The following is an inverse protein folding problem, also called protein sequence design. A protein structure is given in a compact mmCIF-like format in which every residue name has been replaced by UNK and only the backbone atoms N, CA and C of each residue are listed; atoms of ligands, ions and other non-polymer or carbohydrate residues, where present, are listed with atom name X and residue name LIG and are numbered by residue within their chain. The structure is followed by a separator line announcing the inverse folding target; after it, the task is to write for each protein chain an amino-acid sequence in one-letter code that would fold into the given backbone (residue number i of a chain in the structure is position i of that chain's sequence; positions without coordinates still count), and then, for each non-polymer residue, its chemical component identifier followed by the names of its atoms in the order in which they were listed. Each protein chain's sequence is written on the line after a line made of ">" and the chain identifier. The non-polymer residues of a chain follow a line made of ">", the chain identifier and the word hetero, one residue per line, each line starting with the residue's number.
data_IF_239865250137
#
_entry.id   IF_239865250137
#
_cell.length_a   1.000
_cell.length_b   1.000
_cell.length_c   1.000
_cell.angle_alpha   90.00
_cell.angle_beta   90.00
_cell.angle_gamma   90.00
#
_symmetry.space_group_name_H-M   'P 1'
#
loop_
_entity.id
_entity.type
_entity.pdbx_description
1 polymer ?
#
# COMPACT_ATOMS: atom_id res chain seq x y z
N UNK A 1 14.53 -5.09 24.10
CA UNK A 1 14.59 -3.78 23.79
C UNK A 1 14.73 -3.32 25.28
N UNK A 2 14.73 -1.55 25.36
CA UNK A 2 13.99 -1.17 26.44
C UNK A 2 13.36 0.33 26.00
N UNK A 3 12.56 0.91 26.53
CA UNK A 3 12.39 2.27 26.50
C UNK A 3 13.26 3.14 27.50
N UNK A 4 13.62 4.35 26.42
CA UNK A 4 14.74 5.04 27.17
C UNK A 4 14.34 6.69 27.17
N UNK A 5 13.69 6.98 28.15
CA UNK A 5 13.30 8.29 28.47
C UNK A 5 14.44 9.38 28.79
N UNK A 6 14.49 10.49 27.99
CA UNK A 6 15.39 11.12 27.87
C UNK A 6 15.24 12.51 28.56
N UNK A 7 15.77 13.62 29.65
CA UNK A 7 15.89 14.37 30.09
C UNK A 7 14.12 15.01 29.82
N UNK A 8 13.13 14.46 30.18
CA UNK A 8 11.51 15.03 30.32
C UNK A 8 11.86 15.54 32.01
N UNK A 9 12.68 16.97 32.10
CA UNK A 9 12.32 17.53 33.35
C UNK A 9 11.42 18.21 33.17
N UNK A 10 11.03 18.83 34.38
CA UNK A 10 10.17 19.98 34.18
C UNK A 10 10.46 21.66 33.88
N UNK A 11 11.28 21.29 33.92
CA UNK A 11 12.27 22.56 33.39
C UNK A 11 11.99 23.04 31.52
N UNK A 12 12.30 22.12 31.30
CA UNK A 12 12.06 22.13 29.84
C UNK A 12 10.92 21.42 28.96
N UNK A 13 10.21 20.58 30.04
CA UNK A 13 8.93 19.79 29.37
C UNK A 13 7.79 20.92 29.28
N UNK A 14 7.36 21.81 28.93
CA UNK A 14 6.32 22.31 28.49
C UNK A 14 6.24 23.33 27.23
N UNK A 15 5.46 23.83 27.17
CA UNK A 15 4.84 24.43 25.90
C UNK A 15 5.24 25.34 24.93
N UNK A 16 6.53 25.40 25.20
CA UNK A 16 7.24 26.04 24.60
C UNK A 16 8.15 25.10 23.18
N UNK A 17 8.01 24.11 23.82
CA UNK A 17 8.12 22.53 22.71
C UNK A 17 7.10 22.73 21.66
N UNK A 18 7.67 22.71 20.17
CA UNK A 18 6.74 22.44 19.22
C UNK A 18 6.42 20.86 19.19
N UNK A 19 5.28 21.08 19.21
CA UNK A 19 4.20 19.67 19.24
C UNK A 19 4.02 19.62 20.71
N UNK A 20 4.07 20.17 21.45
CA UNK A 20 3.86 19.69 23.19
C UNK A 20 2.85 19.02 23.28
N UNK A 21 1.36 19.49 22.96
CA UNK A 21 0.40 18.24 23.49
C UNK A 21 0.40 16.76 22.87
N UNK A 22 1.00 16.91 21.87
CA UNK A 22 1.21 15.56 20.59
C UNK A 22 2.55 14.67 21.09
N UNK A 23 3.66 15.44 21.71
CA UNK A 23 4.95 15.00 22.45
C UNK A 23 4.67 14.50 23.88
N UNK A 24 3.55 14.94 24.43
CA UNK A 24 2.96 14.37 25.84
C UNK A 24 2.21 13.70 25.51
N UNK A 25 1.16 13.19 25.17
CA UNK A 25 0.60 12.14 25.15
C UNK A 25 1.17 11.04 24.49
N UNK A 26 1.99 11.48 23.32
CA UNK A 26 2.89 9.60 22.81
C UNK A 26 3.86 9.32 23.71
N UNK A 27 4.64 10.50 24.65
CA UNK A 27 5.51 9.83 25.63
C UNK A 27 4.49 8.96 26.67
N UNK A 28 3.54 9.96 27.52
CA UNK A 28 3.14 9.24 28.33
C UNK A 28 2.65 7.59 27.87
N UNK A 29 1.54 7.47 26.26
CA UNK A 29 1.04 6.09 25.98
C UNK A 29 2.28 5.12 25.66
N UNK A 30 3.37 5.26 25.26
CA UNK A 30 4.61 4.40 25.58
C UNK A 30 5.15 4.46 26.80
N UNK A 31 5.23 5.00 27.85
CA UNK A 31 5.76 4.61 29.04
C UNK A 31 4.58 3.31 29.65
N UNK A 32 3.25 3.79 29.37
CA UNK A 32 2.32 2.79 30.09
C UNK A 32 2.26 1.83 28.94
N UNK A 33 2.60 1.44 27.84
CA UNK A 33 2.63 0.43 27.34
C UNK A 33 3.84 -0.50 27.52
N UNK A 34 4.60 0.61 27.50
CA UNK A 34 6.31 -0.33 27.85
C UNK A 34 5.86 -0.98 29.70
N UNK A 35 5.07 -0.86 30.32
CA UNK A 35 4.91 -0.96 31.83
C UNK A 35 3.94 -1.84 31.35
N UNK A 36 2.90 -2.26 30.87
CA UNK A 36 1.83 -3.30 30.59
C UNK A 36 2.36 -4.48 29.93
N UNK A 37 3.48 -4.49 28.99
CA UNK A 37 3.82 -5.34 28.68
C UNK A 37 5.30 -5.61 28.77
N UNK A 38 5.08 -5.27 30.08
CA UNK A 38 6.66 -6.19 30.75
C UNK A 38 8.24 -5.58 30.07
N UNK A 39 8.29 -4.42 29.12
CA UNK A 39 9.43 -3.82 28.58
C UNK A 39 9.87 -2.61 30.00
N UNK A 40 11.29 -2.78 30.05
CA UNK A 40 11.71 -2.09 30.76
C UNK A 40 11.82 -0.41 30.30
N UNK A 41 11.52 0.55 31.29
CA UNK A 41 11.71 2.02 31.14
C UNK A 41 13.21 2.50 32.03
N UNK A 42 13.39 2.69 31.46
CA UNK A 42 14.91 3.77 32.29
C UNK A 42 14.67 5.28 31.27
N UNK A 43 15.12 5.85 32.49
CA UNK A 43 15.02 7.22 32.55
C UNK A 43 15.98 7.84 32.83
N UNK A 44 16.83 8.86 32.39
CA UNK A 44 17.90 9.76 32.18
C UNK A 44 17.50 11.33 32.58
N UNK A 45 18.04 12.11 33.52
CA UNK A 45 18.02 13.33 34.15
C UNK A 45 19.12 13.96 33.79
N UNK A 46 18.98 15.22 33.51
CA UNK A 46 20.75 15.82 32.97
C UNK A 46 20.82 16.76 34.38
N UNK A 47 21.82 16.83 34.67
CA UNK A 47 22.48 17.76 35.89
C UNK A 47 22.84 18.69 35.13
N UNK A 48 22.95 19.72 35.73
CA UNK A 48 24.26 21.11 35.22
C UNK A 48 24.45 21.92 36.37
N UNK A 49 24.33 21.08 37.55
CA UNK A 49 25.01 21.40 38.26
C UNK A 49 24.78 22.32 39.66
N UNK A 50 25.22 22.16 40.73
CA UNK A 50 24.79 23.09 41.88
C UNK A 50 24.67 24.37 41.66
N UNK A 51 23.19 25.54 42.03
CA UNK A 51 23.12 26.37 41.89
C UNK A 51 22.31 27.03 40.68
N UNK A 52 22.42 26.52 39.20
CA UNK A 52 21.86 26.35 38.11
C UNK A 52 20.54 26.68 37.90
N UNK A 53 19.64 25.83 38.99
CA UNK A 53 18.38 25.90 39.20
C UNK A 53 17.79 24.46 38.65
N UNK A 54 18.62 23.73 37.70
CA UNK A 54 18.30 22.61 37.23
C UNK A 54 19.30 21.52 37.50
N UNK A 55 19.53 21.40 39.01
CA UNK A 55 20.13 20.43 39.44
C UNK A 55 19.70 19.04 41.09
N UNK A 56 20.28 17.98 41.16
CA UNK A 56 19.53 17.47 41.96
C UNK A 56 19.25 18.50 43.24
N UNK A 57 17.93 18.21 43.76
CA UNK A 57 17.24 18.74 44.58
C UNK A 57 16.62 19.73 44.15
N UNK A 58 16.89 20.52 43.10
CA UNK A 58 16.02 21.90 42.55
C UNK A 58 14.39 21.15 41.67
N UNK A 59 13.61 21.81 41.84
CA UNK A 59 12.04 21.55 41.26
C UNK A 59 12.32 21.15 40.13
N UNK A 60 12.78 22.07 39.40
CA UNK A 60 12.94 22.18 37.75
C UNK A 60 13.85 21.04 37.05
N UNK A 61 14.64 20.52 38.40
CA UNK A 61 15.29 19.45 38.29
C UNK A 61 14.46 17.72 37.73
N UNK A 62 13.56 17.54 38.32
CA UNK A 62 12.17 16.42 38.88
C UNK A 62 11.45 16.17 37.30
N UNK A 63 11.61 14.69 36.96
CA UNK A 63 10.77 14.50 35.70
C UNK A 63 9.48 14.98 36.10
N UNK A 64 8.81 15.49 34.76
CA UNK A 64 7.52 16.04 34.53
C UNK A 64 6.67 15.20 35.21
N UNK A 65 5.62 15.14 36.07
CA UNK A 65 4.84 14.63 36.57
C UNK A 65 4.03 13.82 35.46
N UNK A 66 3.63 13.91 34.64
CA UNK A 66 2.95 12.94 34.03
C UNK A 66 3.88 11.75 33.30
N UNK A 67 5.07 11.81 33.38
CA UNK A 67 6.15 10.74 33.13
C UNK A 67 6.79 10.34 34.29
N UNK A 68 6.20 10.59 35.28
CA UNK A 68 6.99 10.02 36.79
C UNK A 68 7.62 9.01 36.99
N UNK A 69 8.56 8.43 36.72
CA UNK A 69 9.05 6.46 37.11
C UNK A 69 8.06 6.29 38.45
N UNK A 70 8.14 4.77 38.44
CA UNK A 70 7.15 4.11 39.18
C UNK A 70 8.44 3.31 39.94
N UNK A 71 7.64 2.61 41.17
CA UNK A 71 8.70 1.89 42.26
C UNK A 71 9.61 1.35 41.75
N UNK A 72 10.90 1.10 41.39
CA UNK A 72 11.68 0.42 41.04
C UNK A 72 12.43 0.58 39.72
N UNK A 73 11.84 1.54 38.36
CA UNK A 73 12.30 2.12 37.51
C UNK A 73 13.61 2.67 37.89
N UNK A 74 14.16 2.74 36.80
CA UNK A 74 16.12 3.19 37.03
C UNK A 74 16.34 4.42 36.42
N UNK A 75 16.63 5.36 37.15
CA UNK A 75 16.59 6.88 37.02
C UNK A 75 18.47 6.68 36.97
N UNK A 76 19.20 7.10 35.71
CA UNK A 76 20.14 7.46 35.85
C UNK A 76 20.42 8.90 35.52
N UNK A 77 21.60 9.41 36.24
CA UNK A 77 21.69 10.86 35.96
C UNK A 77 23.23 11.28 35.04
N UNK A 78 22.89 12.51 34.20
CA UNK A 78 24.04 12.39 33.36
C UNK A 78 24.52 13.90 33.65
N UNK A 79 25.91 14.18 33.25
CA UNK A 79 26.59 15.89 33.46
C UNK A 79 27.07 16.05 31.95
N UNK A 80 26.74 15.13 30.94
CA UNK A 80 26.52 15.48 29.40
C UNK A 80 25.87 15.13 28.65
N UNK A 81 25.69 15.42 27.21
CA UNK A 81 24.73 15.46 26.66
C UNK A 81 24.26 13.79 26.71
N UNK A 82 25.28 12.82 26.01
CA UNK A 82 24.72 11.49 25.57
C UNK A 82 24.73 10.66 26.54
N UNK A 83 23.39 9.88 26.87
CA UNK A 83 22.81 9.39 27.91
C UNK A 83 24.03 7.82 27.62
N UNK A 84 24.29 7.88 27.18
CA UNK A 84 25.55 6.53 26.67
C UNK A 84 26.92 6.80 26.66
N UNK A 85 27.09 7.75 27.41
CA UNK A 85 28.37 8.21 27.74
C UNK A 85 29.14 7.39 29.00
N UNK A 86 30.13 7.04 28.76
CA UNK A 86 30.87 5.89 30.04
C UNK A 86 30.62 6.51 31.30
N UNK A 87 30.49 7.69 31.67
CA UNK A 87 30.46 8.19 33.13
C UNK A 87 29.31 8.61 33.54
N UNK A 88 28.28 7.79 33.00
CA UNK A 88 26.77 7.97 33.09
C UNK A 88 26.99 6.13 33.66
N UNK A 89 27.52 5.01 33.40
CA UNK A 89 27.03 3.99 33.72
C UNK A 89 25.96 2.96 32.47
N UNK A 90 24.82 3.88 32.14
CA UNK A 90 23.76 3.06 31.50
C UNK A 90 24.50 2.03 30.24
N UNK A 91 25.26 2.82 29.74
CA UNK A 91 26.05 1.95 28.65
C UNK A 91 26.34 0.61 29.07
N UNK A 92 27.08 0.60 30.26
CA UNK A 92 27.72 -1.04 30.76
C UNK A 92 26.51 -1.28 30.80
N UNK A 93 25.26 -0.69 32.08
CA UNK A 93 24.03 -1.31 32.27
C UNK A 93 23.70 -2.32 30.97
N UNK A 94 23.29 -1.18 29.87
CA UNK A 94 22.49 -2.31 28.65
C UNK A 94 23.63 -3.76 27.99
N UNK A 95 24.40 -3.29 27.87
CA UNK A 95 25.90 -4.40 27.83
C UNK A 95 25.60 -5.37 27.91
N UNK A 96 25.28 -5.18 29.84
CA UNK A 96 25.18 -6.44 30.80
C UNK A 96 24.03 -7.02 30.15
N UNK A 97 22.83 -6.56 30.27
CA UNK A 97 21.88 -6.82 30.01
C UNK A 97 21.88 -7.43 28.70
N UNK A 98 22.23 -7.22 27.91
CA UNK A 98 22.91 -8.14 26.19
C UNK A 98 21.79 -7.13 25.64
N UNK A 99 21.12 -5.94 25.81
CA UNK A 99 19.93 -5.30 24.91
C UNK A 99 20.61 -4.93 24.02
N UNK A 100 20.15 -4.96 22.65
CA UNK A 100 20.70 -4.81 21.33
C UNK A 100 19.69 -3.66 20.75
N UNK A 101 18.77 -3.05 21.36
CA UNK A 101 17.53 -2.12 20.39
C UNK A 101 17.31 -1.41 21.81
N UNK A 102 17.10 -0.19 21.36
CA UNK A 102 16.76 1.26 22.38
C UNK A 102 15.64 1.64 21.61
N UNK A 103 14.36 2.08 22.10
CA UNK A 103 13.46 3.00 21.70
C UNK A 103 14.05 3.83 22.60
N UNK A 104 14.11 5.42 21.70
CA UNK A 104 14.45 6.30 22.64
C UNK A 104 13.58 7.81 22.33
N UNK A 105 12.78 8.21 23.67
CA UNK A 105 12.18 9.37 23.95
C UNK A 105 13.03 10.72 24.43
N UNK A 106 12.24 11.43 24.44
CA UNK A 106 12.35 12.78 25.34
C UNK A 106 12.98 13.89 24.84
N UNK A 107 13.66 14.38 25.62
CA UNK A 107 14.15 15.82 25.46
C UNK A 107 16.14 15.77 25.30
N UNK A 108 16.70 17.20 24.80
CA UNK A 108 16.09 17.75 23.47
C UNK A 108 16.57 17.04 22.29
N UNK A 109 15.74 17.51 21.27
CA UNK A 109 15.77 16.71 19.77
C UNK A 109 17.27 17.04 19.21
N UNK A 110 17.99 17.78 19.24
CA UNK A 110 18.99 18.33 18.32
C UNK A 110 20.33 18.43 19.73
N UNK A 111 20.00 18.07 21.09
CA UNK A 111 20.85 18.16 21.92
C UNK A 111 21.01 16.66 22.36
N UNK A 112 20.36 16.15 23.77
CA UNK A 112 20.62 14.88 24.63
C UNK A 112 20.01 13.39 23.63
N UNK A 113 19.27 13.99 22.85
CA UNK A 113 18.21 13.13 22.20
C UNK A 113 19.27 12.93 21.02
N UNK A 114 19.87 13.46 20.04
CA UNK A 114 20.70 13.18 19.01
C UNK A 114 22.21 12.66 19.42
N UNK A 115 22.70 13.00 20.66
CA UNK A 115 23.85 12.68 21.08
C UNK A 115 23.67 11.31 21.63
N UNK A 116 22.72 11.01 21.76
CA UNK A 116 22.31 8.94 22.09
C UNK A 116 22.17 8.46 21.14
N UNK A 117 21.41 8.98 20.39
CA UNK A 117 21.55 8.03 19.38
C UNK A 117 22.34 8.30 18.48
N UNK A 118 23.14 9.01 18.14
CA UNK A 118 24.59 9.12 17.43
C UNK A 118 25.45 7.73 18.08
N UNK A 119 25.83 8.33 19.73
CA UNK A 119 26.68 7.45 20.63
C UNK A 119 25.91 6.07 20.49
N UNK A 120 24.91 5.68 20.67
CA UNK A 120 24.10 4.03 20.41
C UNK A 120 24.64 3.64 19.33
N UNK A 121 24.02 4.00 17.87
CA UNK A 121 24.57 3.94 16.96
C UNK A 121 25.93 3.22 16.86
N UNK A 122 27.02 3.94 17.52
CA UNK A 122 28.17 3.93 17.42
C UNK A 122 28.57 2.63 18.61
N UNK A 123 27.83 2.25 19.20
CA UNK A 123 28.26 0.80 20.02
C UNK A 123 26.99 -0.14 19.56
N UNK A 124 26.61 0.02 18.62
CA UNK A 124 25.70 -1.13 17.82
C UNK A 124 24.74 -1.49 18.08
N UNK A 125 23.94 -0.36 19.17
CA UNK A 125 22.19 -0.74 19.47
C UNK A 125 21.71 -0.24 17.88
N UNK A 126 20.46 -1.21 17.72
CA UNK A 126 19.70 -0.65 17.35
C UNK A 126 18.32 0.38 17.63
N UNK A 127 19.24 1.77 16.61
CA UNK A 127 18.35 2.81 18.07
C UNK A 127 16.73 3.09 16.76
N UNK A 128 15.94 3.27 17.81
CA UNK A 128 14.48 3.36 17.42
C UNK A 128 13.95 4.67 18.13
N UNK A 129 13.28 5.38 16.91
CA UNK A 129 12.89 6.86 17.58
C UNK A 129 11.43 6.68 16.95
N UNK A 130 10.39 6.75 17.93
CA UNK A 130 8.79 7.08 17.09
C UNK A 130 8.70 8.46 17.22
N UNK A 131 7.80 8.61 16.16
CA UNK A 131 7.22 10.32 15.66
C UNK A 131 6.59 10.57 16.78
N UNK A 132 6.89 12.23 16.94
CA UNK A 132 6.63 13.03 17.95
C UNK A 132 6.44 12.66 19.22
N UNK A 133 7.80 11.78 19.41
CA UNK A 133 8.34 11.37 20.96
C UNK A 133 9.31 12.23 21.35
N UNK A 134 9.82 13.07 20.80
CA UNK A 134 11.27 14.53 20.73
C UNK A 134 10.77 15.52 20.39
N UNK A 135 11.71 16.61 20.89
CA UNK A 135 11.22 17.92 20.38
C UNK A 135 12.42 18.63 20.71
N UNK A 136 11.88 20.08 20.43
CA UNK A 136 13.29 20.64 21.07
C UNK A 136 12.35 22.12 21.08
N UNK A 137 12.76 23.69 21.51
CA UNK A 137 12.66 24.77 21.33
C UNK A 137 12.90 25.25 20.25
N UNK A 138 12.12 26.65 19.95
CA UNK A 138 12.57 27.49 18.73
C UNK A 138 14.18 28.43 19.39
N UNK A 139 15.14 28.26 18.42
CA UNK A 139 16.03 29.06 18.14
C UNK A 139 15.73 30.02 17.61
N UNK A 140 17.10 31.27 17.47
CA UNK A 140 17.48 32.16 16.33
C UNK A 140 17.64 31.93 15.55
N UNK A 141 18.09 30.49 15.13
CA UNK A 141 18.37 29.86 13.93
C UNK A 141 17.68 29.02 13.03
N UNK A 142 17.09 28.01 14.10
CA UNK A 142 15.98 27.07 13.70
C UNK A 142 14.88 26.87 14.43
N UNK A 143 13.80 27.24 13.72
CA UNK A 143 12.41 26.34 14.50
C UNK A 143 12.33 25.41 15.33
N UNK A 144 11.96 25.21 15.97
CA UNK A 144 11.58 23.85 16.66
C UNK A 144 10.98 22.44 15.74
N UNK A 145 10.11 23.26 15.27
CA UNK A 145 9.25 22.24 14.08
C UNK A 145 10.36 21.70 12.81
N UNK A 146 11.37 22.69 12.30
CA UNK A 146 12.44 22.56 11.77
C UNK A 146 13.31 21.87 12.04
N UNK A 147 14.08 21.85 13.18
CA UNK A 147 14.69 20.95 13.67
C UNK A 147 14.22 19.41 13.90
N UNK A 148 12.66 19.40 14.86
CA UNK A 148 12.05 18.24 14.80
C UNK A 148 12.18 17.48 13.10
N UNK A 149 11.65 17.69 12.17
CA UNK A 149 12.02 17.45 10.49
C UNK A 149 12.84 16.94 10.30
N UNK A 150 14.11 18.18 10.47
CA UNK A 150 15.51 17.63 10.33
C UNK A 150 15.92 16.46 10.74
N UNK A 151 15.68 16.80 12.08
CA UNK A 151 16.79 15.20 12.83
C UNK A 151 15.83 14.07 12.39
N UNK A 152 14.75 13.77 12.36
CA UNK A 152 13.65 12.61 12.70
C UNK A 152 13.18 12.27 10.80
N UNK A 153 13.44 13.19 10.14
CA UNK A 153 12.83 12.61 8.56
C UNK A 153 14.62 12.51 7.61
N UNK A 154 15.38 13.31 7.97
CA UNK A 154 16.47 13.59 7.29
C UNK A 154 17.90 12.49 7.66
N UNK A 155 18.44 13.40 9.15
CA UNK A 155 19.29 13.65 9.39
C UNK A 155 19.51 11.70 10.13
N UNK A 156 18.26 11.08 11.12
CA UNK A 156 18.88 9.73 11.70
C UNK A 156 18.04 8.90 10.56
N UNK A 157 17.09 8.93 9.87
CA UNK A 157 16.40 8.01 9.03
C UNK A 157 17.48 7.18 8.31
N UNK A 158 17.52 5.93 7.68
CA UNK A 158 18.30 5.28 7.42
C UNK A 158 19.50 5.30 7.37
N UNK A 159 20.32 6.06 8.76
CA UNK A 159 21.75 6.04 8.92
C UNK A 159 22.07 6.09 10.49
N UNK A 160 21.66 6.43 10.99
CA UNK A 160 21.63 6.50 12.67
C UNK A 160 20.29 6.03 13.30
N UNK A 161 19.06 5.99 13.52
CA UNK A 161 17.79 5.18 14.20
C UNK A 161 17.02 4.90 12.88
N UNK A 162 15.87 3.70 13.34
CA UNK A 162 14.86 3.89 12.68
C UNK A 162 13.91 4.86 13.28
N UNK A 163 13.28 5.58 12.18
CA UNK A 163 12.54 6.69 13.01
C UNK A 163 11.07 6.16 12.19
N UNK A 164 10.24 5.60 13.35
CA UNK A 164 9.08 5.12 13.27
C UNK A 164 7.65 6.05 13.20
N UNK A 165 6.44 5.19 12.72
CA UNK A 165 5.34 5.76 13.44
C UNK A 165 4.83 5.30 14.76
N UNK A 166 3.98 6.27 15.17
CA UNK A 166 3.52 5.25 16.78
C UNK A 166 2.20 3.93 16.78
N UNK A 167 2.15 3.59 15.66
CA UNK A 167 1.30 2.32 15.55
C UNK A 167 2.58 0.78 15.39
N UNK A 168 3.67 1.31 14.81
CA UNK A 168 4.38 0.60 14.60
C UNK A 168 5.36 0.65 15.75
N UNK A 169 5.32 1.63 16.94
CA UNK A 169 5.93 2.08 17.78
C UNK A 169 5.60 0.96 19.11
N UNK A 170 3.90 1.07 18.85
CA UNK A 170 3.07 0.55 19.86
C UNK A 170 3.50 -1.19 19.46
N UNK A 171 3.40 -1.39 18.45
CA UNK A 171 3.78 -2.79 18.21
C UNK A 171 5.03 -3.55 19.03
N UNK A 172 5.96 -2.93 18.78
CA UNK A 172 7.34 -3.25 19.25
C UNK A 172 7.49 -3.46 21.06
N UNK A 173 6.46 -2.31 21.66
CA UNK A 173 6.78 -2.50 22.75
C UNK A 173 6.01 -3.80 23.48
N UNK A 174 4.09 -4.16 22.29
CA UNK A 174 3.68 -5.62 22.66
C UNK A 174 4.48 -6.43 22.82
N UNK A 175 5.39 -7.01 21.82
CA UNK A 175 6.20 -8.11 21.71
C UNK A 175 6.85 -8.24 22.70
N UNK A 176 6.96 -9.69 24.05
CA UNK A 176 7.62 -9.70 24.58
C UNK A 176 9.02 -10.39 24.00
N UNK A 177 10.10 -10.01 24.94
CA UNK A 177 11.48 -10.25 24.99
C UNK A 177 11.58 -12.15 25.01
N UNK A 178 11.60 -12.56 23.74
CA UNK A 178 12.06 -14.03 23.62
C UNK A 178 12.44 -14.65 22.36
N UNK A 179 13.38 -14.07 21.71
CA UNK A 179 14.20 -14.84 20.50
C UNK A 179 14.67 -13.74 19.50
N UNK A 180 16.17 -14.36 19.43
CA UNK A 180 16.83 -13.90 18.66
C UNK A 180 16.29 -13.45 17.29
N UNK A 181 16.70 -12.55 16.52
CA UNK A 181 16.24 -11.78 15.37
C UNK A 181 15.73 -13.00 14.50
N UNK A 182 14.00 -13.52 14.44
CA UNK A 182 13.48 -13.13 13.28
C UNK A 182 12.34 -12.43 13.38
N UNK A 183 12.43 -11.53 12.51
CA UNK A 183 10.71 -10.31 12.41
C UNK A 183 9.80 -11.33 12.16
N UNK A 184 9.15 -11.01 12.45
CA UNK A 184 7.85 -12.14 12.46
C UNK A 184 8.11 -11.80 10.87
N UNK A 185 7.92 -13.06 10.30
CA UNK A 185 8.32 -13.14 8.56
C UNK A 185 7.18 -12.60 8.02
N UNK A 186 7.07 -11.33 7.46
CA UNK A 186 6.30 -10.32 6.64
C UNK A 186 5.62 -11.16 5.36
N UNK A 187 4.26 -11.50 6.06
CA UNK A 187 3.66 -12.29 4.08
C UNK A 187 3.60 -11.89 3.31
N UNK A 188 4.64 -11.76 2.71
CA UNK A 188 4.73 -10.49 1.50
C UNK A 188 3.98 -11.61 0.30
N UNK A 189 3.75 -11.11 -0.53
CA UNK A 189 3.43 -11.27 -1.84
C UNK A 189 3.56 -10.14 -3.00
N UNK A 190 4.64 -10.77 -4.11
CA UNK A 190 5.20 -10.04 -4.79
C UNK A 190 4.57 -10.25 -6.20
N UNK A 191 3.80 -8.79 -6.97
CA UNK A 191 3.39 -9.02 -8.15
C UNK A 191 4.32 -8.59 -9.48
N UNK A 192 4.79 -9.73 -10.43
CA UNK A 192 4.92 -9.12 -11.08
C UNK A 192 4.58 -8.99 -12.83
N UNK A 193 4.39 -7.75 -13.33
CA UNK A 193 3.50 -7.04 -14.40
C UNK A 193 3.98 -7.12 -15.13
N UNK A 194 4.98 -7.44 -16.06
CA UNK A 194 6.26 -7.48 -17.11
C UNK A 194 5.23 -7.92 -18.68
N UNK A 195 4.02 -8.30 -17.94
CA UNK A 195 3.31 -8.15 -19.09
C UNK A 195 1.94 -7.61 -18.99
N UNK A 196 2.40 -6.51 -18.23
CA UNK A 196 0.92 -6.25 -17.39
C UNK A 196 0.17 -6.67 -16.64
N UNK A 197 -1.23 -5.80 -16.73
CA UNK A 197 -1.98 -7.04 -15.86
C UNK A 197 -3.63 -6.29 -16.35
N UNK A 198 -4.28 -7.46 -16.07
CA UNK A 198 -5.71 -7.37 -16.42
C UNK A 198 -6.37 -8.27 -14.88
N UNK A 199 -8.22 -7.37 -15.02
CA UNK A 199 -8.72 -8.13 -13.41
C UNK A 199 -8.82 -9.73 -13.40
N UNK A 200 -8.85 -10.47 -14.36
CA UNK A 200 -8.52 -11.81 -14.48
C UNK A 200 -7.30 -12.64 -14.26
N UNK A 201 -6.24 -11.94 -14.86
CA UNK A 201 -4.97 -12.32 -14.70
C UNK A 201 -4.36 -12.35 -13.37
N UNK A 202 -4.75 -10.68 -12.91
CA UNK A 202 -4.63 -11.02 -11.48
C UNK A 202 -5.42 -12.05 -10.13
N UNK A 203 -6.76 -12.25 -10.82
CA UNK A 203 -7.90 -13.38 -10.01
C UNK A 203 -7.17 -14.88 -10.33
N UNK A 204 -6.63 -14.86 -11.61
CA UNK A 204 -6.08 -16.27 -12.17
C UNK A 204 -5.00 -16.43 -10.93
N UNK A 205 -3.80 -15.59 -11.26
CA UNK A 205 -2.78 -15.82 -10.28
C UNK A 205 -2.88 -15.80 -8.82
N UNK A 206 -3.48 -15.31 -8.18
CA UNK A 206 -3.83 -15.54 -6.68
C UNK A 206 -4.89 -16.17 -6.79
N UNK A 207 -5.28 -17.32 -7.29
CA UNK A 207 -6.12 -18.27 -7.26
C UNK A 207 -5.09 -19.63 -7.00
N UNK A 208 -3.79 -19.73 -7.24
CA UNK A 208 -3.18 -20.29 -7.30
C UNK A 208 -2.29 -20.22 -6.09
N UNK A 209 -2.27 -19.39 -5.53
CA UNK A 209 -1.88 -19.50 -4.06
C UNK A 209 -2.16 -19.29 -2.84
N UNK A 210 -3.79 -18.85 -3.11
CA UNK A 210 -4.72 -19.59 -2.09
C UNK A 210 -4.61 -20.93 -1.77
N UNK A 211 -4.96 -21.25 -0.41
CA UNK A 211 -4.95 -22.67 0.17
C UNK A 211 -5.92 -23.40 -0.21
N UNK A 212 -7.27 -23.05 -0.62
CA UNK A 212 -8.20 -24.01 -1.08
C UNK A 212 -8.96 -23.25 -2.23
N UNK A 213 -8.06 -22.84 -3.81
CA UNK A 213 -9.24 -22.41 -4.37
C UNK A 213 -10.29 -22.93 -4.94
N UNK A 214 -10.35 -24.51 -5.15
CA UNK A 214 -12.18 -24.39 -5.08
C UNK A 214 -13.01 -24.41 -4.17
N UNK A 215 -12.80 -24.45 -2.99
CA UNK A 215 -13.41 -23.55 -2.27
C UNK A 215 -13.71 -21.87 -2.12
N UNK A 216 -12.38 -21.44 -2.67
CA UNK A 216 -12.86 -20.39 -3.31
C UNK A 216 -13.51 -20.01 -4.21
N UNK A 217 -13.67 -20.20 -5.10
CA UNK A 217 -14.62 -20.36 -6.57
C UNK A 217 -16.11 -21.19 -6.42
N UNK A 218 -16.00 -21.79 -5.48
CA UNK A 218 -17.54 -22.08 -4.42
C UNK A 218 -18.15 -20.75 -3.91
N UNK A 219 -17.33 -20.13 -3.16
CA UNK A 219 -17.86 -19.01 -2.48
C UNK A 219 -18.23 -18.02 -3.88
N UNK A 220 -17.13 -17.68 -4.73
CA UNK A 220 -17.02 -16.32 -5.54
C UNK A 220 -18.98 -16.74 -6.54
N UNK A 221 -18.76 -18.21 -6.50
CA UNK A 221 -20.34 -18.50 -7.70
C UNK A 221 -21.44 -18.46 -6.75
N UNK A 222 -21.12 -18.66 -5.49
CA UNK A 222 -22.30 -18.45 -4.49
C UNK A 222 -22.60 -16.83 -4.27
N UNK A 223 -22.16 -16.07 -4.60
CA UNK A 223 -22.15 -14.47 -4.37
C UNK A 223 -23.63 -13.77 -5.02
N UNK A 224 -24.18 -14.91 -5.78
CA UNK A 224 -25.63 -14.61 -6.52
C UNK A 224 -25.44 -13.11 -7.29
N UNK A 225 -24.65 -12.58 -8.09
CA UNK A 225 -23.93 -12.05 -8.94
C UNK A 225 -24.97 -12.35 -10.21
N UNK A 226 -26.05 -11.53 -10.50
CA UNK A 226 -27.19 -12.30 -11.76
C UNK A 226 -26.29 -11.98 -12.87
N UNK A 227 -26.32 -14.11 -13.36
CA UNK A 227 -26.14 -14.31 -14.65
C UNK A 227 -24.48 -14.80 -14.68
N UNK A 228 -24.09 -14.74 -13.73
CA UNK A 228 -22.87 -14.12 -13.51
C UNK A 228 -21.91 -15.75 -13.17
N UNK A 229 -20.91 -16.45 -14.02
CA UNK A 229 -19.91 -17.73 -12.98
C UNK A 229 -18.61 -17.68 -13.47
N UNK A 230 -18.17 -17.96 -12.89
CA UNK A 230 -16.33 -17.70 -12.60
C UNK A 230 -16.22 -19.20 -12.85
N UNK A 231 -15.35 -19.27 -14.14
CA UNK A 231 -14.86 -20.79 -14.42
C UNK A 231 -13.03 -20.55 -14.49
N UNK A 232 -12.17 -21.52 -13.78
CA UNK A 232 -11.40 -21.72 -13.84
C UNK A 232 -10.29 -22.91 -14.44
N UNK A 233 -9.45 -23.00 -15.48
CA UNK A 233 -8.91 -23.88 -16.03
C UNK A 233 -7.27 -23.95 -16.03
N UNK A 234 -6.80 -25.57 -15.79
CA UNK A 234 -5.34 -25.10 -16.19
C UNK A 234 -4.80 -24.86 -17.87
N UNK A 235 -4.17 -24.48 -18.11
CA UNK A 235 -3.44 -23.92 -19.10
C UNK A 235 -2.45 -24.14 -19.41
N UNK A 236 -2.19 -24.33 -20.86
CA UNK A 236 -0.18 -24.18 -21.00
C UNK A 236 -0.25 -23.19 -21.96
N UNK A 237 0.61 -22.21 -22.00
CA UNK A 237 0.86 -21.24 -23.10
C UNK A 237 2.72 -21.25 -23.08
N UNK A 238 2.60 -20.78 -24.21
CA UNK A 238 4.27 -21.14 -24.41
C UNK A 238 5.44 -22.18 -23.51
N UNK A 239 4.96 -23.18 -23.04
CA UNK A 239 5.29 -24.14 -21.97
C UNK A 239 5.41 -24.13 -20.42
N UNK A 240 4.62 -22.90 -20.33
CA UNK A 240 4.34 -22.64 -18.85
C UNK A 240 2.82 -22.70 -18.28
N UNK A 241 2.42 -23.66 -17.77
CA UNK A 241 1.65 -23.87 -16.79
C UNK A 241 1.38 -22.94 -15.96
N UNK A 242 -0.09 -22.46 -16.22
CA UNK A 242 -0.93 -21.50 -15.70
C UNK A 242 -2.24 -22.13 -15.43
N UNK A 243 -3.12 -20.83 -14.75
CA UNK A 243 -4.43 -20.97 -14.76
C UNK A 243 -5.18 -19.70 -15.47
N UNK A 244 -5.81 -19.77 -16.16
CA UNK A 244 -6.91 -18.67 -16.88
C UNK A 244 -8.29 -18.86 -16.07
N UNK A 245 -8.94 -17.92 -15.87
CA UNK A 245 -9.70 -17.81 -14.97
C UNK A 245 -10.88 -16.45 -16.24
N UNK A 246 -12.23 -17.50 -16.47
CA UNK A 246 -12.96 -16.55 -17.16
C UNK A 246 -14.11 -16.41 -16.53
N UNK A 247 -14.97 -15.47 -16.62
CA UNK A 247 -16.12 -14.63 -16.09
C UNK A 247 -17.52 -14.92 -17.40
N UNK A 248 -18.27 -16.06 -17.28
CA UNK A 248 -19.43 -15.76 -18.24
C UNK A 248 -20.52 -14.86 -17.40
N UNK A 249 -21.18 -14.05 -18.31
CA UNK A 249 -22.49 -13.60 -18.04
C UNK A 249 -23.54 -14.23 -18.97
N UNK A 250 -24.53 -14.85 -18.37
CA UNK A 250 -25.85 -15.57 -19.00
C UNK A 250 -24.86 -16.61 -19.88
N UNK A 251 -23.90 -17.42 -19.72
CA UNK A 251 -23.26 -18.69 -20.16
C UNK A 251 -22.42 -18.27 -21.49
N UNK A 252 -22.42 -16.53 -21.56
CA UNK A 252 -21.37 -16.00 -22.61
C UNK A 252 -20.04 -15.50 -21.48
N UNK A 253 -18.56 -15.42 -22.36
CA UNK A 253 -17.81 -14.40 -21.94
C UNK A 253 -17.76 -13.03 -23.12
N UNK A 254 -18.08 -12.35 -22.28
CA UNK A 254 -18.01 -10.88 -22.85
C UNK A 254 -16.61 -10.89 -23.57
N UNK A 255 -16.48 -10.81 -24.96
CA UNK A 255 -15.67 -10.66 -25.19
C UNK A 255 -15.35 -8.93 -25.76
N UNK A 256 -13.88 -8.72 -24.89
CA UNK A 256 -13.22 -7.87 -25.36
C UNK A 256 -13.13 -7.57 -27.22
N UNK A 257 -13.65 -6.26 -27.37
CA UNK A 257 -13.59 -5.91 -29.15
C UNK A 257 -12.51 -6.05 -29.59
N UNK A 258 -11.95 -7.46 -30.25
CA UNK A 258 -11.21 -8.03 -31.19
C UNK A 258 -11.60 -8.13 -32.71
N UNK A 259 -12.53 -6.72 -32.94
CA UNK A 259 -12.54 -7.02 -34.46
C UNK A 259 -11.41 -7.14 -35.38
N UNK A 260 -10.76 -8.72 -35.56
CA UNK A 260 -10.38 -9.36 -36.85
C UNK A 260 -11.67 -9.84 -37.39
N UNK A 261 -13.23 -8.94 -38.02
CA UNK A 261 -13.58 -9.67 -38.99
C UNK A 261 -13.03 -8.65 -40.21
N UNK A 262 -12.19 -9.07 -40.56
CA UNK A 262 -11.95 -8.50 -42.38
C UNK A 262 -13.26 -8.30 -42.97
N UNK A 263 -14.52 -8.09 -43.28
CA UNK A 263 -14.94 -7.72 -44.13
C UNK A 263 -14.56 -7.20 -45.27
N UNK A 264 -13.39 -6.90 -46.14
CA UNK A 264 -13.03 -6.35 -47.44
C UNK A 264 -14.27 -6.60 -48.22
N UNK A 265 -14.63 -5.46 -47.98
CA UNK A 265 -15.81 -5.07 -48.87
C UNK A 265 -14.65 -3.89 -49.54
N UNK A 266 -14.05 -4.84 -51.02
CA UNK A 266 -13.76 -4.18 -52.36
C UNK A 266 -14.81 -3.34 -52.68
N UNK A 267 -14.95 -2.24 -52.86
CA UNK A 267 -15.52 -1.29 -53.47
C UNK A 267 -15.40 -0.95 -55.09
N UNK A 268 -15.52 -1.98 -55.75
CA UNK A 268 -15.21 -1.61 -57.20
C UNK A 268 -16.61 -0.59 -57.49
N UNK A 269 -16.53 0.63 -57.37
CA UNK A 269 -17.17 1.58 -58.14
C UNK A 269 -16.57 1.87 -59.55
N UNK A 270 -17.16 0.99 -60.70
CA UNK A 270 -16.89 1.61 -61.91
C UNK A 270 -18.28 2.17 -62.44
N UNK A 271 -17.92 3.74 -62.46
CA UNK A 271 -19.16 4.49 -63.31
C UNK A 271 -19.81 4.37 -64.36
N UNK A 272 -20.66 3.66 -64.93
CA UNK A 272 -21.46 4.38 -66.34
C UNK A 272 -22.58 4.74 -65.97
N UNK A 273 -23.05 6.14 -66.52
CA UNK A 273 -24.53 6.19 -67.04
C UNK A 273 -25.67 7.01 -65.74
N UNK A 274 -26.18 7.89 -66.62
CA UNK A 274 -26.64 9.38 -66.22
C UNK A 274 -28.74 8.56 -65.82
N UNK A 275 -29.36 8.98 -64.96
CA UNK A 275 -30.45 9.71 -65.21
C UNK A 275 -31.18 10.58 -63.65
N UNK A 276 -31.84 11.77 -64.39
CA UNK A 276 -32.54 12.15 -63.57
C UNK A 276 -33.36 11.14 -62.88
N UNK A 277 -33.23 11.51 -61.46
CA UNK A 277 -35.23 11.23 -60.61
C UNK A 277 -34.85 11.79 -59.32
N UNK A 278 -35.59 13.02 -58.93
CA UNK A 278 -35.90 13.04 -57.53
C UNK A 278 -37.07 12.00 -57.04
N UNK A 279 -36.31 10.63 -55.91
CA UNK A 279 -37.14 10.09 -55.12
C UNK A 279 -36.68 10.30 -53.88
N UNK A 280 -37.40 11.07 -52.72
CA UNK A 280 -37.17 10.16 -51.00
C UNK A 280 -37.13 9.00 -51.14
N UNK A 281 -36.19 8.38 -50.22
CA UNK A 281 -36.21 7.14 -49.80
C UNK A 281 -35.73 7.38 -47.98
N UNK A 282 -36.76 7.58 -47.29
CA UNK A 282 -36.76 7.26 -45.85
C UNK A 282 -36.19 5.67 -45.64
N UNK A 283 -34.84 4.89 -45.60
CA UNK A 283 -34.40 4.14 -45.23
C UNK A 283 -33.90 4.13 -43.29
N UNK A 284 -35.26 4.18 -42.76
CA UNK A 284 -34.93 3.69 -41.50
C UNK A 284 -34.17 2.17 -41.69
N UNK A 285 -33.29 2.44 -40.99
CA UNK A 285 -31.84 1.12 -40.83
C UNK A 285 -31.97 0.85 -39.14
N UNK A 286 -33.13 0.04 -38.89
CA UNK A 286 -33.37 -0.51 -37.90
C UNK A 286 -31.65 -1.33 -37.28
N UNK A 287 -30.64 -0.40 -37.13
CA UNK A 287 -29.93 -1.35 -36.29
C UNK A 287 -30.01 -1.19 -34.95
N UNK A 288 -30.52 -2.64 -34.75
CA UNK A 288 -30.38 -3.71 -33.66
C UNK A 288 -28.51 -3.51 -33.01
N UNK A 289 -28.79 -2.15 -32.15
CA UNK A 289 -27.70 -1.89 -31.30
C UNK A 289 -27.91 -2.95 -30.03
N UNK A 290 -27.13 -4.44 -30.30
CA UNK A 290 -26.71 -4.50 -28.74
C UNK A 290 -27.02 -3.43 -27.41
N UNK A 291 -27.40 -3.60 -26.42
CA UNK A 291 -27.57 -2.80 -25.45
C UNK A 291 -26.78 -2.82 -24.71
N UNK A 292 -25.75 -1.84 -25.05
CA UNK A 292 -24.40 -1.64 -23.90
C UNK A 292 -24.88 -0.99 -22.83
N UNK A 293 -24.92 -1.90 -21.77
CA UNK A 293 -25.63 -1.42 -20.67
C UNK A 293 -24.23 -0.66 -19.19
N UNK A 294 -24.30 1.16 -20.11
CA UNK A 294 -24.13 1.35 -18.92
C UNK A 294 -24.57 1.53 -17.54
N UNK A 295 -23.41 1.97 -16.96
CA UNK A 295 -23.97 1.62 -15.14
C UNK A 295 -23.22 2.81 -14.68
N UNK A 296 -23.80 3.26 -13.34
CA UNK A 296 -23.04 4.62 -12.74
C UNK A 296 -22.42 3.90 -11.71
N UNK A 297 -21.82 4.25 -10.76
CA UNK A 297 -21.15 4.42 -9.49
C UNK A 297 -22.01 3.79 -8.99
N UNK A 298 -23.35 4.11 -8.42
CA UNK A 298 -24.40 4.10 -7.96
C UNK A 298 -25.26 2.60 -7.76
N UNK A 299 -24.98 2.49 -9.40
CA UNK A 299 -25.57 0.83 -9.85
C UNK A 299 -24.54 -0.15 -9.63
N UNK A 300 -23.44 0.49 -9.25
CA UNK A 300 -21.87 -1.10 -9.14
C UNK A 300 -22.58 -1.05 -7.45
N UNK A 301 -22.76 -0.04 -6.37
CA UNK A 301 -22.81 0.38 -5.28
C UNK A 301 -23.92 -0.50 -5.18
N UNK A 302 -24.92 -0.67 -5.57
CA UNK A 302 -26.37 -1.07 -5.51
C UNK A 302 -26.08 -2.44 -5.40
N UNK A 303 -25.27 -3.06 -6.70
CA UNK A 303 -24.64 -4.46 -6.99
C UNK A 303 -24.42 -5.23 -5.82
N UNK A 304 -22.89 -4.46 -5.32
CA UNK A 304 -22.30 -5.26 -4.20
C UNK A 304 -22.49 -4.99 -3.01
N UNK A 305 -22.95 -4.34 -2.26
CA UNK A 305 -23.94 -3.79 -1.12
C UNK A 305 -25.00 -4.33 -1.11
N UNK A 306 -25.88 -4.50 -1.98
CA UNK A 306 -26.92 -4.80 -1.96
C UNK A 306 -27.44 -5.96 -2.35
N UNK A 307 -26.84 -6.72 -2.74
CA UNK A 307 -26.85 -8.19 -3.64
C UNK A 307 -25.66 -9.05 -3.37
N UNK A 308 -24.49 -8.91 -3.16
CA UNK A 308 -23.71 -9.36 -3.33
C UNK A 308 -23.12 -9.52 -1.32
N UNK A 309 -23.39 -11.22 -0.88
CA UNK A 309 -23.09 -11.83 -0.14
C UNK A 309 -21.87 -11.98 0.54
N UNK A 310 -21.06 -10.44 0.69
CA UNK A 310 -19.45 -10.46 1.37
C UNK A 310 -19.81 -9.72 2.53
N UNK A 311 -18.58 -9.75 3.56
CA UNK A 311 -17.98 -9.05 4.57
C UNK A 311 -18.35 -7.63 4.03
N UNK A 312 -18.60 -6.68 5.34
CA UNK A 312 -18.56 -5.54 4.73
C UNK A 312 -17.45 -4.68 3.98
N UNK A 313 -16.06 -5.23 5.12
CA UNK A 313 -14.51 -4.96 4.67
C UNK A 313 -14.26 -5.06 3.13
N UNK A 314 -14.72 -6.26 2.77
CA UNK A 314 -14.93 -6.41 1.19
C UNK A 314 -15.41 -5.66 0.41
N UNK A 315 -16.78 -5.33 0.51
CA UNK A 315 -17.62 -4.18 0.03
C UNK A 315 -16.79 -3.31 -0.32
N UNK A 316 -16.12 -2.46 0.72
CA UNK A 316 -15.20 -1.38 1.12
C UNK A 316 -14.35 -1.70 -0.45
N UNK A 317 -13.60 -2.54 0.25
CA UNK A 317 -12.52 -2.65 -1.09
C UNK A 317 -12.75 -2.21 -2.33
N UNK A 318 -13.42 -3.83 -2.68
CA UNK A 318 -14.59 -3.57 -4.24
C UNK A 318 -14.86 -1.99 -4.72
N UNK A 319 -15.84 -1.49 -3.62
CA UNK A 319 -15.88 0.13 -3.91
C UNK A 319 -15.07 0.98 -3.72
N UNK A 320 -13.30 0.77 -3.13
CA UNK A 320 -11.88 1.67 -3.60
C UNK A 320 -11.40 1.23 -4.77
N UNK A 321 -11.78 0.49 -5.20
CA UNK A 321 -11.26 -0.37 -6.29
C UNK A 321 -11.94 1.08 -7.25
N UNK A 322 -13.19 0.94 -7.54
CA UNK A 322 -14.20 1.23 -8.28
C UNK A 322 -13.94 2.88 -8.22
N UNK A 323 -13.89 3.36 -7.05
CA UNK A 323 -13.40 5.15 -7.11
C UNK A 323 -12.37 5.49 -7.57
N UNK A 324 -11.32 4.28 -7.39
CA UNK A 324 -9.87 4.72 -8.63
C UNK A 324 -10.24 4.93 -9.82
N UNK A 325 -11.09 3.93 -10.20
CA UNK A 325 -11.15 3.64 -12.00
C UNK A 325 -12.81 5.01 -12.09
N UNK A 326 -13.54 5.58 -11.03
CA UNK A 326 -14.39 6.31 -11.38
C UNK A 326 -13.67 8.05 -11.46
N UNK A 327 -12.87 8.04 -10.93
CA UNK A 327 -11.99 9.23 -10.75
C UNK A 327 -10.98 9.11 -12.06
N UNK A 328 -10.41 8.37 -12.77
CA UNK A 328 -9.76 8.12 -14.12
C UNK A 328 -10.77 8.57 -15.14
N UNK A 329 -11.86 7.57 -14.61
CA UNK A 329 -12.71 8.15 -16.42
C UNK A 329 -13.70 8.95 -15.99
N UNK A 330 -13.69 10.49 -14.80
CA UNK A 330 -14.36 11.39 -14.44
C UNK A 330 -13.41 12.11 -15.50
N UNK A 331 -12.06 12.19 -14.98
CA UNK A 331 -11.02 13.05 -15.65
C UNK A 331 -11.20 12.90 -16.84
N UNK A 332 -10.81 11.80 -17.63
CA UNK A 332 -10.74 11.16 -19.17
C UNK A 332 -12.30 11.87 -19.82
N UNK A 333 -13.42 11.59 -19.40
CA UNK A 333 -14.56 12.72 -19.76
C UNK A 333 -15.18 13.79 -19.84
N UNK A 334 -14.28 14.11 -18.63
CA UNK A 334 -14.73 15.76 -17.97
C UNK A 334 -15.82 16.05 -17.46
N UNK A 335 -16.42 14.89 -16.57
CA UNK A 335 -17.75 14.63 -15.81
C UNK A 335 -17.26 14.90 -14.40
N UNK A 336 -18.34 14.69 -13.42
CA UNK A 336 -17.82 14.89 -12.58
C UNK A 336 -18.07 13.44 -11.95
N UNK A 337 -17.93 12.62 -10.47
CA UNK A 337 -17.89 11.00 -10.33
C UNK A 337 -18.91 10.70 -10.46
N UNK A 338 -19.86 11.45 -9.52
CA UNK A 338 -21.36 11.38 -9.46
C UNK A 338 -22.27 11.03 -11.01
N UNK A 339 -21.56 11.51 -11.94
CA UNK A 339 -22.03 11.96 -13.65
C UNK A 339 -21.80 10.42 -14.20
N UNK A 340 -20.33 9.80 -14.13
CA UNK A 340 -19.85 8.70 -14.80
C UNK A 340 -20.76 7.64 -14.83
N UNK A 341 -20.81 7.84 -16.17
CA UNK A 341 -21.49 6.00 -17.03
C UNK A 341 -20.48 5.27 -17.78
N UNK A 342 -20.18 3.85 -17.11
CA UNK A 342 -19.18 2.88 -17.43
C UNK A 342 -19.39 2.55 -18.89
N UNK A 343 -18.77 2.01 -19.64
CA UNK A 343 -18.63 1.70 -21.06
C UNK A 343 -18.14 -0.25 -20.48
N UNK A 344 -16.87 -0.11 -20.55
CA UNK A 344 -16.58 -1.39 -19.93
C UNK A 344 -16.22 -1.99 -18.86
N UNK A 345 -15.67 -0.75 -18.10
CA UNK A 345 -15.51 -1.05 -16.60
C UNK A 345 -16.31 -1.06 -15.78
N UNK A 346 -17.93 -1.15 -16.38
CA UNK A 346 -18.98 -0.75 -15.81
C UNK A 346 -20.02 -2.56 -16.06
N UNK A 347 -19.05 -3.48 -17.13
CA UNK A 347 -19.50 -4.62 -17.25
C UNK A 347 -19.79 -5.33 -16.29
N UNK A 348 -20.65 -6.67 -16.39
CA UNK A 348 -20.76 -7.27 -14.88
C UNK A 348 -19.29 -8.43 -14.53
N UNK A 349 -18.89 -8.60 -16.31
CA UNK A 349 -17.71 -9.55 -16.03
C UNK A 349 -16.01 -8.84 -15.44
N UNK A 350 -16.12 -7.29 -15.69
CA UNK A 350 -14.97 -6.30 -14.56
C UNK A 350 -15.60 -6.01 -13.35
N UNK A 351 -16.88 -5.67 -12.82
CA UNK A 351 -17.44 -6.42 -11.34
C UNK A 351 -16.78 -7.50 -10.91
N UNK A 352 -17.47 -8.68 -11.62
CA UNK A 352 -17.04 -9.90 -11.16
C UNK A 352 -15.65 -9.82 -10.96
N UNK A 353 -14.50 -9.73 -11.97
CA UNK A 353 -13.09 -9.60 -11.64
C UNK A 353 -12.64 -8.92 -10.80
N UNK A 354 -12.64 -7.60 -10.34
CA UNK A 354 -12.61 -6.64 -9.72
C UNK A 354 -13.00 -7.61 -7.89
N UNK A 355 -14.17 -7.84 -7.58
CA UNK A 355 -14.89 -8.74 -7.07
C UNK A 355 -14.06 -10.31 -6.22
N UNK A 356 -13.46 -10.45 -7.13
CA UNK A 356 -12.83 -12.18 -7.40
C UNK A 356 -11.65 -11.52 -6.82
N UNK A 357 -10.76 -10.82 -7.36
CA UNK A 357 -9.24 -10.50 -6.67
C UNK A 357 -9.74 -9.65 -5.51
N UNK A 358 -10.62 -8.88 -4.99
CA UNK A 358 -10.62 -8.86 -3.33
C UNK A 358 -11.28 -9.75 -2.67
N UNK A 359 -11.27 -10.71 -2.82
CA UNK A 359 -11.97 -11.59 -1.88
C UNK A 359 -10.38 -13.10 -2.11
N UNK A 360 -9.96 -12.85 -3.21
CA UNK A 360 -8.75 -13.64 -3.04
C UNK A 360 -7.44 -13.06 -1.92
N UNK A 361 -7.37 -11.67 -2.33
CA UNK A 361 -6.80 -10.98 -1.57
C UNK A 361 -7.01 -11.19 0.11
N UNK A 362 -8.37 -10.64 0.05
CA UNK A 362 -8.74 -11.39 1.66
C UNK A 362 -8.47 -12.60 2.14
N UNK A 363 -8.23 -13.26 1.13
CA UNK A 363 -8.09 -14.66 1.73
C UNK A 363 -6.57 -15.03 2.12
N UNK A 364 -5.96 -14.39 1.31
CA UNK A 364 -4.46 -14.42 1.39
C UNK A 364 -3.91 -13.60 2.19
N UNK A 365 -4.16 -12.35 2.65
CA UNK A 365 -3.80 -11.27 3.50
C UNK A 365 -2.68 -11.27 3.77
N UNK A 366 -1.88 -11.00 2.52
CA UNK A 366 -0.38 -10.36 2.55
C UNK A 366 -0.30 -9.17 3.75
N UNK A 367 0.83 -9.36 4.16
CA UNK A 367 1.29 -7.86 5.48
C UNK A 367 2.38 -6.62 4.56
N UNK A 368 2.67 -7.32 3.08
CA UNK A 368 3.19 -6.13 2.06
C UNK A 368 2.56 -6.79 0.76
N UNK A 369 2.12 -5.92 -0.03
CA UNK A 369 2.09 -6.32 -1.19
C UNK A 369 3.17 -5.25 -2.31
N UNK A 370 4.36 -6.27 -2.88
CA UNK A 370 5.10 -5.53 -3.84
C UNK A 370 4.76 -5.59 -5.12
N UNK A 371 4.73 -4.58 -6.04
CA UNK A 371 4.10 -5.01 -7.48
C UNK A 371 5.44 -4.54 -8.08
N UNK A 372 5.86 -5.14 -9.21
CA UNK A 372 7.20 -4.82 -10.41
C UNK A 372 6.72 -3.56 -10.74
N UNK A 373 7.35 -2.57 -11.87
CA UNK A 373 7.00 -1.96 -12.51
C UNK A 373 6.02 -2.29 -13.65
N UNK A 374 5.32 -1.73 -14.26
CA UNK A 374 4.26 -2.21 -15.02
C UNK A 374 4.28 -1.90 -16.42
N UNK A 375 4.19 -2.86 -17.02
CA UNK A 375 4.56 -3.03 -18.34
C UNK A 375 3.06 -2.69 -19.21
N UNK A 376 2.92 -1.60 -19.55
CA UNK A 376 2.13 -1.24 -20.22
C UNK A 376 1.29 -1.50 -21.86
N UNK A 377 2.41 -2.04 -22.60
CA UNK A 377 2.44 -2.07 -23.57
C UNK A 377 3.04 -0.80 -24.68
N UNK A 378 2.26 -0.54 -25.80
CA UNK A 378 2.67 0.38 -27.26
C UNK A 378 1.53 0.40 -27.85
N UNK A 379 1.72 1.31 -29.09
CA UNK A 379 0.34 1.50 -30.48
C UNK A 379 -0.97 1.81 -29.75
N UNK A 380 -1.70 1.11 -30.40
CA UNK A 380 -3.27 1.44 -29.77
C UNK A 380 -4.12 0.27 -29.96
N UNK A 381 -5.36 0.60 -29.32
CA UNK A 381 -6.55 -0.21 -28.83
C UNK A 381 -7.80 0.08 -29.37
N UNK A 382 -8.55 -0.97 -29.73
CA UNK A 382 -9.56 -0.48 -30.33
C UNK A 382 -10.76 -0.93 -28.83
N UNK A 383 -11.48 -0.15 -28.82
CA UNK A 383 -12.91 -0.55 -27.76
C UNK A 383 -14.13 0.60 -27.89
N UNK A 384 -15.12 0.33 -27.14
CA UNK A 384 -16.48 1.55 -26.96
C UNK A 384 -15.69 3.03 -27.53
N UNK A 385 -14.90 3.44 -27.07
CA UNK A 385 -14.14 5.06 -27.78
C UNK A 385 -13.79 5.05 -29.22
N UNK A 386 -13.63 3.97 -29.53
CA UNK A 386 -13.05 3.79 -30.74
C UNK A 386 -11.20 3.57 -30.87
N UNK A 387 -10.66 3.92 -31.57
CA UNK A 387 -9.16 3.34 -31.31
C UNK A 387 -8.42 5.02 -30.42
N UNK A 388 -7.75 4.01 -29.40
CA UNK A 388 -7.14 4.83 -27.91
C UNK A 388 -5.77 4.28 -27.78
N UNK A 389 -4.67 5.46 -27.77
CA UNK A 389 -3.50 4.77 -27.21
C UNK A 389 -3.38 4.16 -26.82
N UNK A 390 -2.19 3.50 -26.96
CA UNK A 390 -2.08 2.69 -24.99
C UNK A 390 -0.81 3.15 -24.49
N UNK A 391 -0.94 3.28 -23.31
CA UNK A 391 -2.15 2.98 -22.16
C UNK A 391 -3.11 3.85 -22.89
N UNK A 392 -4.14 3.55 -22.43
CA UNK A 392 -5.32 3.27 -22.63
C UNK A 392 -5.50 4.87 -21.58
N UNK A 393 -6.63 6.38 -22.21
CA UNK A 393 -6.42 7.71 -21.05
C UNK A 393 -6.80 7.17 -19.74
N UNK A 394 -7.52 6.22 -19.47
CA UNK A 394 -7.96 5.90 -18.12
C UNK A 394 -6.84 5.08 -16.95
N UNK A 395 -6.63 4.48 -17.91
CA UNK A 395 -5.02 3.28 -17.72
C UNK A 395 -4.15 4.40 -17.33
N UNK A 396 -3.96 5.57 -17.99
CA UNK A 396 -2.58 5.85 -17.59
C UNK A 396 -2.86 7.11 -16.57
N UNK A 397 -4.06 7.51 -16.08
CA UNK A 397 -4.67 8.23 -15.29
C UNK A 397 -3.88 7.45 -13.86
N UNK A 398 -4.80 6.42 -13.78
CA UNK A 398 -4.87 5.54 -13.02
C UNK A 398 -3.12 5.16 -12.55
N UNK A 399 -2.06 5.41 -13.54
CA UNK A 399 -1.11 4.71 -12.97
C UNK A 399 -0.01 5.86 -13.07
N UNK A 400 -0.77 7.40 -13.04
CA UNK A 400 0.09 8.32 -12.17
C UNK A 400 0.97 7.77 -10.56
N UNK A 401 2.21 8.14 -10.74
CA UNK A 401 2.61 7.93 -9.84
C UNK A 401 3.52 6.77 -9.46
N UNK A 402 3.06 5.87 -10.27
CA UNK A 402 3.34 4.15 -10.50
C UNK A 402 4.39 4.01 -11.37
N UNK A 403 5.69 3.55 -11.30
CA UNK A 403 6.24 3.39 -12.14
C UNK A 403 6.07 2.51 -13.24
N UNK A 404 5.51 2.78 -14.87
CA UNK A 404 5.46 2.18 -15.36
C UNK A 404 6.28 2.58 -16.83
N UNK A 405 6.56 1.55 -17.86
CA UNK A 405 7.20 1.47 -18.91
C UNK A 405 6.91 1.03 -20.31
N UNK A 406 6.74 1.43 -21.32
CA UNK A 406 6.41 0.72 -22.67
C UNK A 406 7.21 -0.39 -23.18
N UNK A 407 7.10 -0.67 -24.43
CA UNK A 407 7.96 -1.74 -24.68
C UNK A 407 7.51 -1.55 -26.53
N UNK A 408 8.32 -2.88 -26.87
CA UNK A 408 7.67 -3.17 -28.05
C UNK A 408 6.81 -4.58 -28.95
N UNK A 409 5.98 -4.41 -27.45
CA UNK A 409 4.97 -5.56 -27.22
C UNK A 409 3.60 -4.43 -28.16
N UNK A 410 3.06 -4.63 -29.31
CA UNK A 410 1.72 -4.14 -29.12
C UNK A 410 0.36 -4.30 -28.74
N UNK A 411 -0.16 -3.68 -28.53
CA UNK A 411 -1.31 -3.81 -27.45
C UNK A 411 -1.31 -3.42 -26.04
N UNK A 412 -2.84 -3.34 -25.29
CA UNK A 412 -2.76 -2.82 -24.24
C UNK A 412 -2.45 -4.09 -23.47
N UNK A 413 -1.51 -4.09 -22.70
CA UNK A 413 -0.93 -5.32 -21.69
C UNK A 413 -1.59 -4.63 -20.44
N UNK A 414 -2.22 -3.31 -19.65
CA UNK A 414 -2.21 -2.84 -18.68
C UNK A 414 -3.63 -2.34 -18.83
N UNK A 415 -4.89 -3.16 -18.11
CA UNK A 415 -6.04 -2.61 -18.71
C UNK A 415 -6.75 -1.46 -17.22
N UNK A 416 -7.54 -0.65 -17.41
CA UNK A 416 -8.00 -0.23 -16.59
C UNK A 416 -8.03 -0.77 -14.83
N UNK A 417 -8.78 -1.71 -15.28
CA UNK A 417 -9.06 -2.58 -13.97
C UNK A 417 -7.91 -3.43 -13.45
N UNK A 418 -7.04 -3.68 -14.20
CA UNK A 418 -5.63 -4.42 -13.73
C UNK A 418 -4.66 -3.55 -13.20
N UNK A 419 -4.92 -1.96 -13.47
CA UNK A 419 -4.22 -0.86 -13.07
C UNK A 419 -4.55 -0.34 -11.47
N UNK A 420 -6.26 -0.42 -11.64
CA UNK A 420 -6.44 0.13 -10.26
C UNK A 420 -6.58 -1.16 -9.26
N UNK A 421 -6.56 -1.95 -9.52
CA UNK A 421 -6.28 -3.25 -8.49
C UNK A 421 -4.93 -3.17 -8.15
N UNK A 422 -3.90 -3.00 -8.85
CA UNK A 422 -2.39 -2.95 -8.30
C UNK A 422 -2.34 -1.99 -7.62
N UNK A 423 -3.17 -0.54 -8.29
CA UNK A 423 -2.69 0.86 -7.66
C UNK A 423 -3.12 0.53 -6.15
N UNK A 424 -4.82 0.10 -5.39
CA UNK A 424 -5.52 -0.74 -4.94
C UNK A 424 -4.23 -0.98 -3.35
N UNK A 425 -3.98 -2.28 -4.08
CA UNK A 425 -3.57 -3.38 -3.23
C UNK A 425 -2.07 -3.01 -2.81
N UNK A 426 -1.16 -2.29 -3.90
CA UNK A 426 -0.15 -2.05 -3.50
C UNK A 426 0.37 -1.05 -2.36
N UNK A 427 1.13 -1.98 -1.51
CA UNK A 427 2.08 -1.40 -0.59
C UNK A 427 2.66 -0.06 -0.69
N UNK A 428 3.74 -0.93 -1.94
CA UNK A 428 4.80 -0.51 -2.86
C UNK A 428 4.94 -0.73 -4.38
N UNK A 429 5.39 0.28 -5.06
CA UNK A 429 6.18 -0.67 -5.96
C UNK A 429 7.60 -0.08 -6.40
N UNK A 430 8.24 -1.47 -6.73
CA UNK A 430 9.41 -1.67 -7.08
C UNK A 430 10.41 -3.13 -7.69
N UNK A 431 11.85 -2.93 -7.05
CA UNK A 431 12.07 -4.70 -7.72
C UNK A 431 11.53 -5.51 -6.61
N UNK A 432 11.81 -6.49 -7.16
CA UNK A 432 11.59 -7.98 -5.87
C UNK A 432 12.15 -7.54 -4.79
N UNK A 433 11.31 -8.17 -3.50
CA UNK A 433 12.72 -7.80 -1.90
C UNK A 433 13.03 -9.02 -2.13
N UNK A 434 14.41 -9.23 -1.21
CA UNK A 434 14.52 -10.67 -0.79
C UNK A 434 13.57 -11.91 -0.21
N UNK A 435 13.04 -12.35 -1.27
CA UNK A 435 11.80 -13.17 -0.32
C UNK A 435 12.23 -14.47 -0.36
N UNK A 436 11.90 -15.58 0.68
CA UNK A 436 11.59 -16.84 0.43
C UNK A 436 10.68 -17.19 -0.15
N UNK A 437 10.07 -17.07 -1.22
CA UNK A 437 8.94 -17.87 -1.74
C UNK A 437 8.48 -19.43 -1.20
N UNK A 438 6.98 -19.23 -0.99
CA UNK A 438 5.76 -20.28 -0.93
C UNK A 438 5.76 -21.15 -1.70
N UNK A 439 4.60 -20.02 -2.38
CA UNK A 439 3.73 -20.19 -3.22
C UNK A 439 4.06 -19.28 -4.26
N UNK A 440 4.22 -19.93 -6.04
CA UNK A 440 4.28 -19.75 -7.15
C UNK A 440 2.69 -19.19 -7.61
N UNK A 441 2.20 -18.50 -7.99
CA UNK A 441 1.04 -18.37 -9.20
C UNK A 441 1.64 -18.25 -10.71
N UNK A 442 0.45 -18.31 -11.72
CA UNK A 442 0.63 -18.05 -12.99
C UNK A 442 -0.99 -17.77 -13.63
N UNK A 443 -1.01 -16.34 -13.91
CA UNK A 443 -2.29 -16.21 -13.89
C UNK A 443 -2.38 -16.04 -15.76
N UNK A 444 -2.82 -16.80 -16.43
CA UNK A 444 -2.56 -16.59 -17.56
C UNK A 444 -3.84 -15.65 -18.38
N UNK A 445 -3.03 -14.60 -19.37
CA UNK A 445 -4.55 -13.69 -19.89
C UNK A 445 -5.01 -14.27 -21.07
N UNK A 446 -6.19 -13.86 -21.87
CA UNK A 446 -6.82 -14.13 -22.85
C UNK A 446 -5.90 -14.00 -24.22
N UNK A 447 -5.43 -12.41 -24.04
CA UNK A 447 -4.89 -12.09 -25.19
C UNK A 447 -3.76 -12.43 -25.66
N UNK A 448 -2.89 -13.27 -26.84
CA UNK A 448 -1.67 -13.28 -27.38
C UNK A 448 -0.93 -12.32 -28.28
N UNK A 449 0.21 -12.05 -27.41
CA UNK A 449 1.20 -11.38 -27.97
C UNK A 449 2.10 -11.83 -28.53
N UNK A 450 2.07 -13.26 -28.93
CA UNK A 450 3.22 -13.78 -29.76
C UNK A 450 4.67 -14.06 -28.87
N UNK A 451 3.81 -13.73 -26.87
CA UNK A 451 4.68 -14.20 -25.85
C UNK A 451 3.88 -14.58 -25.11
N UNK A 452 4.35 -15.12 -23.60
CA UNK A 452 3.41 -15.53 -22.45
C UNK A 452 2.31 -14.22 -22.57
N UNK A 453 1.61 -13.54 -22.28
CA UNK A 453 0.45 -12.98 -21.47
C UNK A 453 0.22 -13.35 -19.94
N UNK A 454 0.82 -12.94 -19.02
CA UNK A 454 0.70 -13.34 -17.64
C UNK A 454 1.25 -12.85 -16.80
N UNK A 455 0.38 -12.46 -15.67
CA UNK A 455 0.57 -12.07 -13.95
C UNK A 455 1.62 -13.31 -13.06
N UNK A 456 2.57 -13.11 -12.68
CA UNK A 456 2.98 -13.88 -11.97
C UNK A 456 3.37 -12.79 -10.47
N UNK A 457 2.11 -14.03 -9.40
CA UNK A 457 2.46 -14.09 -7.94
C UNK A 457 3.07 -15.09 -7.13
N UNK A 458 3.69 -14.41 -6.58
CA UNK A 458 4.59 -14.86 -5.67
C UNK A 458 4.60 -14.65 -4.07
N UNK A 459 3.90 -15.80 -2.89
CA UNK A 459 4.35 -15.35 -2.12
C UNK A 459 5.27 -16.10 -1.11
N UNK A 460 5.58 -15.09 -0.09
CA UNK A 460 6.43 -16.19 0.69
C UNK A 460 6.44 -14.87 2.34
N UNK A 461 7.45 -15.13 2.41
CA UNK A 461 7.94 -14.43 3.47
C UNK A 461 9.45 -13.71 3.21
N UNK A 462 9.53 -12.70 4.24
CA UNK A 462 10.61 -11.12 4.18
C UNK A 462 10.85 -11.03 5.40
N UNK A 463 12.08 -10.56 5.83
CA UNK A 463 12.48 -10.32 7.46
C UNK A 463 12.48 -9.12 7.31
#
# INVERSE_FOLDING_TARGET
>A
MVLLVIDTQKGITDDRLFGFDRLKQNIKELITLARENGKEVIFVQHDDGPGTGFSVGDEEFEIFDEFAPETGEKVFIKTVNSALHPSVGLLDYLKQKKETAIMTIGLQTNFCIDATIKSGFDNGFEMIVPEYTNSTFNSDYMPGETAYRYYNEMMWPGRFAKCIGMDEARNLLKEGAGSGVKGKAMKTLYLECNMGAAGDMITAALSEIVDDADASFAKLNALDIPGVTFTREKTVKYGITGTYVSVKVNGEEEDEYDAHHHHDHEHSHDHEHHHDHEHHHDHEHSHDHEHHHHRSLADIEHIVRGHMNLPESIQDEVMDVYKIIAEAESHVHGTTVSEIHFHEVGALDAIADITAACVLMNEIKPDEVVVSPVHVGCGEVKCAHGILPVPAPATAYILRDVPIYGGNIRGELCTPTGAALLKHFATRFGNMPIIRVKSIGYGIGKKDFGTLSAVRAMLGETD
#
